data_IF_613270287122
#
_entry.id   IF_613270287122
#
_cell.length_a   1.000
_cell.length_b   1.000
_cell.length_c   1.000
_cell.angle_alpha   90.00
_cell.angle_beta   90.00
_cell.angle_gamma   90.00
#
_symmetry.space_group_name_H-M   'P 1'
#
loop_
_entity.id
_entity.type
_entity.pdbx_description
1 polymer ?
#
# COMPACT_ATOMS: atom_id res chain seq x y z
N UNK A 1 -57.72 6.40 11.11
CA UNK A 1 -56.59 5.71 9.90
C UNK A 1 -56.80 6.87 8.97
N UNK A 2 -56.75 8.09 8.86
CA UNK A 2 -56.30 8.89 7.58
C UNK A 2 -55.09 10.25 7.76
N UNK A 3 -54.08 9.57 8.15
CA UNK A 3 -53.37 11.19 8.57
C UNK A 3 -52.61 11.35 7.16
N UNK A 4 -52.23 10.18 6.28
CA UNK A 4 -51.34 10.01 5.42
C UNK A 4 -51.67 11.02 4.33
N UNK A 5 -52.98 11.17 4.44
CA UNK A 5 -53.59 12.05 3.06
C UNK A 5 -53.43 13.22 3.57
N UNK A 6 -53.30 14.03 4.74
CA UNK A 6 -52.98 15.54 4.46
C UNK A 6 -51.21 15.77 4.51
N UNK A 7 -50.38 15.24 4.76
CA UNK A 7 -48.99 15.40 4.16
C UNK A 7 -48.71 15.24 3.04
N UNK A 8 -49.36 14.33 1.50
CA UNK A 8 -49.27 14.13 0.67
C UNK A 8 -50.06 15.60 0.09
N UNK A 9 -50.70 16.24 0.50
CA UNK A 9 -51.21 17.67 -0.32
C UNK A 9 -50.48 18.23 0.10
N UNK A 10 -49.99 18.35 1.13
CA UNK A 10 -48.69 19.60 1.35
C UNK A 10 -47.57 19.51 0.53
N UNK A 11 -47.12 18.21 0.55
CA UNK A 11 -45.64 18.19 -0.62
C UNK A 11 -46.25 18.28 -2.04
N UNK A 12 -47.04 18.30 -2.41
CA UNK A 12 -47.83 18.58 -3.87
C UNK A 12 -47.79 20.05 -4.03
N UNK A 13 -48.19 21.22 -3.03
CA UNK A 13 -48.11 22.26 -3.16
C UNK A 13 -46.67 22.88 -3.58
N UNK A 14 -45.83 22.76 -3.15
CA UNK A 14 -43.88 23.09 -2.79
C UNK A 14 -43.35 21.81 -3.65
N UNK A 15 -44.08 20.90 -4.65
CA UNK A 15 -42.79 20.04 -5.42
C UNK A 15 -41.52 20.88 -5.59
N UNK A 16 -41.58 22.17 -6.36
CA UNK A 16 -40.29 22.27 -7.20
C UNK A 16 -39.38 22.83 -5.82
N UNK A 17 -39.30 23.52 -4.91
CA UNK A 17 -38.27 23.41 -3.51
C UNK A 17 -38.14 21.99 -3.15
N UNK A 18 -38.72 20.98 -2.74
CA UNK A 18 -38.23 19.89 -2.48
C UNK A 18 -37.72 18.56 -3.69
N UNK A 19 -37.92 18.98 -4.66
CA UNK A 19 -37.20 18.26 -5.94
C UNK A 19 -35.92 18.85 -5.85
N UNK A 20 -35.52 19.93 -5.42
CA UNK A 20 -34.26 20.49 -5.57
C UNK A 20 -33.57 19.89 -4.17
N UNK A 21 -33.85 20.10 -3.23
CA UNK A 21 -33.29 19.12 -2.11
C UNK A 21 -33.02 18.02 -2.08
N UNK A 22 -34.13 17.14 -3.37
CA UNK A 22 -34.00 15.27 -3.01
C UNK A 22 -32.68 15.31 -4.07
N UNK A 23 -32.22 16.23 -5.33
CA UNK A 23 -31.63 16.19 -6.57
C UNK A 23 -29.95 16.68 -5.90
N UNK A 24 -30.36 17.18 -5.08
CA UNK A 24 -29.00 17.87 -4.19
C UNK A 24 -28.22 16.73 -3.60
N UNK A 25 -29.06 16.06 -2.64
CA UNK A 25 -28.89 15.08 -1.58
C UNK A 25 -28.75 13.92 -1.97
N UNK A 26 -29.06 13.74 -3.64
CA UNK A 26 -29.12 12.58 -4.35
C UNK A 26 -27.67 12.37 -5.06
N UNK A 27 -27.31 13.57 -5.60
CA UNK A 27 -26.10 13.66 -6.27
C UNK A 27 -24.82 14.03 -5.51
N UNK A 28 -24.67 14.53 -4.42
CA UNK A 28 -23.93 14.28 -2.44
C UNK A 28 -23.82 13.25 -2.52
N UNK A 29 -24.77 12.38 -1.90
CA UNK A 29 -24.72 10.83 -1.87
C UNK A 29 -23.70 10.03 -3.02
N UNK A 30 -23.88 10.28 -4.35
CA UNK A 30 -23.36 9.72 -5.56
C UNK A 30 -22.02 10.14 -5.38
N UNK A 31 -21.71 11.30 -5.18
CA UNK A 31 -20.52 11.54 -5.24
C UNK A 31 -19.59 10.76 -4.10
N UNK A 32 -20.21 11.17 -2.69
CA UNK A 32 -19.85 10.19 -1.97
C UNK A 32 -19.08 8.81 -1.29
N UNK A 33 -20.17 8.45 -2.28
CA UNK A 33 -19.88 7.00 -2.67
C UNK A 33 -18.49 6.32 -3.47
N UNK A 34 -18.84 7.22 -5.38
CA UNK A 34 -17.85 7.26 -5.90
C UNK A 34 -16.35 7.49 -5.22
N UNK A 35 -16.50 8.71 -4.33
CA UNK A 35 -15.30 8.72 -4.08
C UNK A 35 -14.88 7.33 -3.03
N UNK A 36 -15.55 6.74 -1.96
CA UNK A 36 -15.04 5.48 -1.32
C UNK A 36 -14.95 4.64 -1.87
N UNK A 37 -15.51 4.35 -3.46
CA UNK A 37 -15.26 2.73 -4.22
C UNK A 37 -14.01 3.24 -4.68
N UNK A 38 -13.73 4.60 -5.23
CA UNK A 38 -12.27 4.63 -5.91
C UNK A 38 -11.01 4.67 -4.92
N UNK A 39 -11.34 5.43 -3.69
CA UNK A 39 -10.48 5.26 -2.25
C UNK A 39 -10.22 3.41 -2.05
N UNK A 40 -11.07 2.47 -2.20
CA UNK A 40 -11.32 1.25 -1.70
C UNK A 40 -10.23 0.56 -2.90
N UNK A 41 -10.67 0.82 -3.99
CA UNK A 41 -9.59 0.17 -5.29
C UNK A 41 -8.29 0.84 -5.01
N UNK A 42 -8.10 1.64 -5.31
CA UNK A 42 -6.47 2.30 -4.74
C UNK A 42 -6.24 1.08 -3.55
N UNK A 43 -6.57 1.09 -2.34
CA UNK A 43 -6.44 0.42 -1.39
C UNK A 43 -5.68 -0.86 -1.77
N UNK A 44 -7.04 -1.52 -2.71
CA UNK A 44 -6.27 -2.96 -2.44
C UNK A 44 -5.67 -3.23 -3.52
N UNK A 45 -5.64 -2.63 -4.65
CA UNK A 45 -4.37 -1.96 -5.79
C UNK A 45 -3.01 -1.91 -5.07
N UNK A 46 -2.62 -1.08 -3.99
CA UNK A 46 -1.74 -0.81 -3.69
C UNK A 46 -1.22 -2.04 -2.16
N UNK A 47 -2.24 -2.64 -1.93
CA UNK A 47 -2.42 -3.64 -1.01
C UNK A 47 -1.41 -4.82 -1.58
N UNK A 48 -2.42 -4.88 -2.91
CA UNK A 48 -1.85 -6.41 -3.64
C UNK A 48 -0.64 -5.73 -4.33
N UNK A 49 0.11 -4.34 -4.43
CA UNK A 49 1.22 -4.59 -5.24
C UNK A 49 2.75 -4.32 -4.10
N UNK A 50 2.15 -4.44 -2.61
CA UNK A 50 3.36 -3.90 -1.58
C UNK A 50 3.47 -5.69 -1.50
N UNK A 51 2.14 -6.25 -1.70
CA UNK A 51 2.42 -7.50 -1.68
C UNK A 51 3.00 -8.55 -2.62
N UNK A 52 3.38 -8.01 -4.04
CA UNK A 52 3.85 -8.86 -4.90
C UNK A 52 5.41 -8.10 -4.61
N UNK A 53 5.64 -7.36 -3.82
CA UNK A 53 6.91 -6.59 -3.94
C UNK A 53 8.29 -6.85 -2.81
N UNK A 54 7.03 -7.17 -1.86
CA UNK A 54 7.73 -7.62 -0.83
C UNK A 54 8.20 -9.46 -0.60
N UNK A 55 7.61 -9.69 -1.32
CA UNK A 55 7.19 -11.59 -1.45
C UNK A 55 6.56 -11.80 -0.10
N UNK A 56 7.33 -13.21 0.34
CA UNK A 56 7.47 -14.07 1.58
C UNK A 56 7.80 -13.18 2.66
N UNK A 57 8.57 -12.20 2.29
CA UNK A 57 8.65 -11.34 3.83
C UNK A 57 7.87 -10.62 4.33
N UNK A 58 7.50 -10.96 5.89
CA UNK A 58 6.77 -11.32 6.33
C UNK A 58 6.69 -9.45 6.97
N UNK A 59 8.06 -9.42 7.32
CA UNK A 59 8.42 -7.98 8.21
C UNK A 59 9.74 -7.62 7.99
N UNK A 60 9.61 -6.27 7.56
CA UNK A 60 11.39 -5.71 7.81
C UNK A 60 11.26 -4.95 9.10
N UNK A 61 12.72 -4.90 9.66
CA UNK A 61 13.11 -4.12 10.76
C UNK A 61 14.43 -3.39 10.11
N UNK A 62 14.18 -1.79 9.85
CA UNK A 62 15.23 -0.97 9.48
C UNK A 62 15.25 -0.17 10.85
N UNK A 63 17.03 0.10 11.16
CA UNK A 63 17.13 0.94 11.75
C UNK A 63 17.61 2.57 11.13
N UNK A 64 17.20 2.80 9.85
CA UNK A 64 17.37 4.00 9.31
C UNK A 64 19.22 4.18 9.19
N UNK A 65 19.35 5.46 9.92
CA UNK A 65 21.21 5.66 10.33
C UNK A 65 21.70 4.64 11.21
N UNK A 66 21.00 4.20 11.64
CA UNK A 66 21.45 3.38 13.33
C UNK A 66 21.78 1.68 13.22
N UNK A 67 22.97 1.01 13.18
CA UNK A 67 23.20 0.00 13.51
C UNK A 67 22.38 -0.89 14.48
N UNK A 68 21.73 -2.21 14.42
CA UNK A 68 21.32 -2.78 15.44
C UNK A 68 22.67 -4.09 15.56
N UNK A 69 22.27 -4.60 17.13
CA UNK A 69 22.79 -6.16 17.11
C UNK A 69 22.36 -6.69 16.51
N UNK A 70 23.31 -8.31 16.14
CA UNK A 70 22.60 -8.90 15.20
C UNK A 70 21.75 -10.14 16.24
N UNK A 71 21.47 -9.87 17.16
CA UNK A 71 21.10 -10.53 18.27
C UNK A 71 19.18 -10.29 18.04
N UNK A 72 19.36 -9.04 17.42
CA UNK A 72 17.71 -8.80 17.30
C UNK A 72 17.28 -9.58 16.09
N UNK A 73 17.55 -10.04 14.61
CA UNK A 73 17.02 -10.92 13.95
C UNK A 73 16.69 -12.88 14.87
N UNK A 74 17.48 -12.98 15.11
CA UNK A 74 17.71 -14.20 16.41
C UNK A 74 16.52 -14.45 17.53
N UNK A 75 16.13 -12.89 17.86
CA UNK A 75 15.31 -12.97 18.94
C UNK A 75 13.69 -13.13 18.11
N UNK A 76 14.01 -12.38 17.01
CA UNK A 76 12.26 -12.30 16.41
C UNK A 76 12.26 -13.61 15.35
N UNK A 77 13.69 -14.85 15.10
CA UNK A 77 13.22 -15.56 14.25
C UNK A 77 13.63 -15.47 12.46
N UNK A 78 13.98 -14.10 12.61
CA UNK A 78 14.42 -13.82 11.30
C UNK A 78 16.07 -13.60 10.86
N UNK A 79 16.55 -12.74 9.84
CA UNK A 79 17.96 -12.96 9.29
C UNK A 79 18.59 -11.89 9.20
N UNK A 80 19.97 -11.05 9.51
CA UNK A 80 20.46 -10.04 9.39
C UNK A 80 21.04 -9.68 8.03
N UNK A 81 20.83 -8.61 7.88
CA UNK A 81 21.07 -7.78 6.18
C UNK A 81 21.61 -6.53 6.39
N UNK A 82 23.02 -6.28 6.06
CA UNK A 82 23.02 -4.86 5.35
C UNK A 82 22.94 -4.73 4.16
N UNK A 83 22.53 -3.16 4.03
CA UNK A 83 22.19 -2.75 2.92
C UNK A 83 22.82 -0.94 3.14
N UNK A 84 23.64 -1.09 1.91
CA UNK A 84 24.94 -0.26 1.14
C UNK A 84 24.96 0.49 0.23
N UNK A 85 24.54 1.74 -0.27
CA UNK A 85 24.66 2.52 -1.33
C UNK A 85 25.97 2.75 -1.63
N UNK A 86 26.73 1.88 -2.65
CA UNK A 86 28.48 2.88 -2.86
C UNK A 86 28.42 3.04 -4.68
N UNK A 87 29.72 3.47 -4.73
CA UNK A 87 30.03 3.57 -5.97
C UNK A 87 31.22 2.48 -6.19
N UNK A 88 30.90 1.64 -7.72
CA UNK A 88 32.27 1.29 -7.82
C UNK A 88 32.98 1.60 -9.27
N UNK A 89 34.66 1.28 -8.98
CA UNK A 89 34.85 1.87 -9.74
C UNK A 89 36.10 1.00 -10.50
N UNK A 90 36.03 1.52 -11.41
CA UNK A 90 36.40 -0.10 -12.56
C UNK A 90 37.23 0.55 -13.62
N UNK A 91 38.67 0.91 -13.19
CA UNK A 91 39.35 1.71 -13.94
C UNK A 91 39.50 2.88 -14.28
N UNK A 92 38.92 3.52 -15.39
CA UNK A 92 38.41 4.62 -15.66
C UNK A 92 37.03 5.00 -15.39
N UNK A 93 35.84 4.10 -15.66
CA UNK A 93 34.49 3.92 -15.33
C UNK A 93 34.32 3.71 -14.12
N UNK A 94 33.70 5.10 -13.69
CA UNK A 94 33.07 4.59 -12.21
C UNK A 94 31.57 4.58 -12.47
N UNK A 95 30.96 4.05 -12.07
CA UNK A 95 29.37 4.06 -11.97
C UNK A 95 28.96 3.85 -10.46
N UNK A 96 28.12 5.08 -10.47
CA UNK A 96 27.23 5.58 -9.55
C UNK A 96 25.73 4.41 -8.87
N UNK A 97 25.68 4.49 -7.62
CA UNK A 97 24.52 3.99 -7.20
C UNK A 97 24.13 2.46 -7.43
N UNK A 98 25.54 1.65 -7.12
CA UNK A 98 25.40 0.36 -6.82
C UNK A 98 25.19 0.23 -5.62
N UNK A 99 24.10 -1.02 -5.56
CA UNK A 99 23.53 -1.05 -3.92
C UNK A 99 24.35 -2.49 -3.68
N UNK A 100 24.55 -2.54 -2.63
CA UNK A 100 25.67 -3.63 -2.38
C UNK A 100 24.43 -4.27 -0.97
N UNK A 101 23.88 -5.79 -0.76
CA UNK A 101 24.09 -5.96 0.28
C UNK A 101 24.35 -7.04 0.60
N UNK A 102 24.65 -7.34 2.26
CA UNK A 102 25.31 -8.31 2.36
C UNK A 102 24.73 -8.87 3.13
N UNK A 103 24.34 -10.54 3.31
CA UNK A 103 23.38 -11.17 3.69
C UNK A 103 23.95 -11.86 4.84
N UNK A 104 23.58 -12.45 6.17
CA UNK A 104 24.47 -13.69 6.93
C UNK A 104 23.99 -15.12 6.13
N UNK A 105 24.54 -16.28 6.84
CA UNK A 105 24.29 -17.25 6.06
C UNK A 105 22.98 -17.79 6.27
N UNK A 106 22.34 -17.68 7.56
CA UNK A 106 20.92 -17.93 7.89
C UNK A 106 19.93 -17.46 6.50
N UNK A 107 20.13 -16.36 5.96
CA UNK A 107 19.30 -15.92 5.17
C UNK A 107 19.09 -16.27 4.06
N UNK A 108 20.02 -17.40 3.85
CA UNK A 108 19.68 -18.08 2.52
C UNK A 108 18.45 -19.65 2.91
N UNK A 109 17.90 -19.58 4.41
CA UNK A 109 17.09 -20.61 4.49
C UNK A 109 15.57 -20.13 4.59
N UNK A 110 15.50 -18.87 4.38
CA UNK A 110 14.32 -18.08 4.31
C UNK A 110 14.28 -17.67 2.61
N UNK A 111 15.40 -17.52 2.21
CA UNK A 111 15.32 -16.97 0.77
C UNK A 111 14.76 -17.86 -0.77
N UNK A 112 13.48 -17.34 -0.99
CA UNK A 112 13.15 -17.92 -2.29
C UNK A 112 14.02 -18.74 -3.12
N UNK A 113 14.14 -19.79 -3.40
CA UNK A 113 14.92 -20.66 -4.42
C UNK A 113 15.37 -19.81 -5.43
N UNK A 114 17.09 -19.79 -5.86
CA UNK A 114 17.66 -18.99 -7.14
C UNK A 114 16.63 -19.07 -8.15
N UNK A 115 16.50 -17.98 -8.81
CA UNK A 115 16.37 -17.57 -10.14
C UNK A 115 17.62 -17.58 -10.58
N UNK A 116 18.38 -19.15 -11.17
CA UNK A 116 19.43 -18.85 -12.28
C UNK A 116 19.69 -17.86 -13.07
N UNK A 117 20.38 -16.73 -13.11
CA UNK A 117 20.31 -15.86 -14.17
C UNK A 117 21.33 -16.26 -14.84
N UNK A 118 21.27 -17.03 -16.34
CA UNK A 118 22.31 -17.25 -17.28
C UNK A 118 23.04 -16.31 -17.88
N UNK A 119 23.85 -15.17 -17.08
CA UNK A 119 24.69 -14.47 -17.55
C UNK A 119 25.96 -15.12 -18.74
N UNK A 120 25.09 -15.46 -20.37
CA UNK A 120 25.82 -15.40 -20.96
C UNK A 120 26.50 -14.15 -21.90
#
# INVERSE_FOLDING_TARGET
MKSTGFIWKGIRHYRSAYSGVLAGAAVGAMVLLGALMAGDSVQESLTKSAKLRTGKIAEIFSGGERFFRDDLAVRNGGSAMIYLKGQVNVEERAEGQVQVMGVSEDFWDFAPQETSVNLS
#
